data_IF_783459208655
#
_entry.id   IF_783459208655
#
_cell.length_a   1.000
_cell.length_b   1.000
_cell.length_c   1.000
_cell.angle_alpha   90.00
_cell.angle_beta   90.00
_cell.angle_gamma   90.00
#
_symmetry.space_group_name_H-M   'P 1'
#
loop_
_entity.id
_entity.type
_entity.pdbx_description
1 polymer ?
#
# COMPACT_ATOMS: atom_id res chain seq x y z
N UNK A 1 27.15 21.50 -31.31
CA UNK A 1 27.08 20.49 -31.09
C UNK A 1 25.59 20.44 -30.77
N UNK A 2 24.74 19.79 -31.37
CA UNK A 2 23.68 19.91 -30.53
C UNK A 2 23.13 18.54 -29.69
N UNK A 3 23.20 18.45 -28.40
CA UNK A 3 22.90 17.21 -27.65
C UNK A 3 21.86 16.19 -27.89
N UNK A 4 22.03 14.78 -28.37
CA UNK A 4 20.83 14.19 -29.00
C UNK A 4 20.06 13.53 -28.03
N UNK A 5 19.09 13.04 -28.01
CA UNK A 5 18.13 12.85 -26.56
C UNK A 5 18.66 11.29 -25.87
N UNK A 6 19.66 10.63 -26.43
CA UNK A 6 21.30 9.46 -26.05
C UNK A 6 21.98 10.80 -25.07
N UNK A 7 22.81 11.45 -25.38
CA UNK A 7 23.00 12.12 -24.35
C UNK A 7 22.51 12.85 -23.16
N UNK A 8 21.32 12.99 -23.09
CA UNK A 8 20.51 13.47 -21.72
C UNK A 8 19.90 11.93 -21.52
N UNK A 9 19.80 10.89 -21.97
CA UNK A 9 19.56 10.22 -21.19
C UNK A 9 20.97 9.04 -20.63
N UNK A 10 21.73 9.55 -21.30
CA UNK A 10 23.37 8.94 -20.60
C UNK A 10 23.54 9.62 -19.11
N UNK A 11 23.11 11.16 -19.28
CA UNK A 11 23.23 11.71 -18.15
C UNK A 11 21.86 11.32 -16.75
N UNK A 12 20.81 11.25 -17.07
CA UNK A 12 20.17 10.68 -16.87
C UNK A 12 20.42 9.64 -15.80
N UNK A 13 20.77 8.47 -16.97
CA UNK A 13 21.41 7.43 -16.11
C UNK A 13 22.40 7.31 -14.93
N UNK A 14 23.26 8.06 -15.17
CA UNK A 14 24.11 8.65 -14.32
C UNK A 14 23.64 9.18 -13.16
N UNK A 15 22.60 10.01 -13.16
CA UNK A 15 21.92 10.72 -12.38
C UNK A 15 21.07 9.87 -11.36
N UNK A 16 20.43 8.75 -12.09
CA UNK A 16 19.50 7.97 -11.44
C UNK A 16 20.18 6.64 -11.08
N UNK A 17 20.68 6.29 -10.85
CA UNK A 17 21.28 5.05 -10.51
C UNK A 17 20.21 3.89 -9.57
N UNK A 18 20.14 2.93 -9.60
CA UNK A 18 19.02 2.07 -8.69
C UNK A 18 19.18 2.37 -7.76
N UNK A 19 20.88 2.80 -6.67
CA UNK A 19 20.77 3.26 -5.72
C UNK A 19 20.01 4.49 -4.81
N UNK A 20 19.99 5.96 -5.89
CA UNK A 20 19.40 7.15 -5.77
C UNK A 20 18.14 6.29 -5.53
N UNK A 21 17.13 6.10 -6.90
CA UNK A 21 15.88 5.74 -7.38
C UNK A 21 15.20 4.51 -5.71
N UNK A 22 16.04 3.97 -5.37
CA UNK A 22 16.17 3.22 -3.70
C UNK A 22 15.86 4.20 -2.76
N UNK A 23 16.86 5.46 -2.74
CA UNK A 23 16.72 5.83 -1.66
C UNK A 23 15.50 7.28 -1.67
N UNK A 24 15.41 7.80 -2.61
CA UNK A 24 13.99 8.71 -3.18
C UNK A 24 12.88 7.58 -2.61
N UNK A 25 12.61 6.56 -2.99
CA UNK A 25 11.01 5.68 -2.83
C UNK A 25 11.38 5.16 -1.60
N UNK A 26 12.18 4.76 -0.88
CA UNK A 26 11.74 4.14 0.41
C UNK A 26 12.25 4.80 1.67
N UNK A 27 13.09 5.90 1.15
CA UNK A 27 13.59 7.13 2.89
C UNK A 27 12.46 7.19 3.71
N UNK A 28 10.78 8.04 2.51
CA UNK A 28 9.85 8.28 3.21
C UNK A 28 8.50 7.54 3.50
N UNK A 29 8.46 5.93 3.43
CA UNK A 29 7.65 5.07 2.85
C UNK A 29 8.28 3.63 3.93
N UNK A 30 7.58 4.01 5.16
CA UNK A 30 8.23 2.40 6.04
C UNK A 30 7.78 1.59 5.97
N UNK A 31 6.31 1.30 5.36
CA UNK A 31 6.08 -0.01 5.17
C UNK A 31 6.57 -0.62 4.10
N UNK A 32 6.33 0.10 2.75
CA UNK A 32 7.13 -0.02 1.74
C UNK A 32 8.83 -0.31 1.67
N UNK A 33 9.44 0.08 2.56
CA UNK A 33 10.89 -0.05 3.22
C UNK A 33 11.50 -1.12 3.74
N UNK A 34 10.14 -1.36 4.60
CA UNK A 34 10.75 -2.82 5.38
C UNK A 34 9.88 -4.07 5.07
N UNK A 35 8.78 -4.22 3.95
CA UNK A 35 8.75 -5.27 3.50
C UNK A 35 9.38 -5.89 2.61
N UNK A 36 10.00 -7.08 2.72
CA UNK A 36 11.03 -8.31 1.76
C UNK A 36 10.59 -7.96 0.46
N UNK A 37 11.86 -7.74 -0.74
CA UNK A 37 11.29 -7.83 -2.23
C UNK A 37 11.78 -9.11 -2.59
N UNK A 38 10.83 -9.63 -3.25
CA UNK A 38 11.50 -10.64 -4.42
C UNK A 38 11.19 -10.61 -5.79
N UNK A 39 12.22 -10.53 -6.74
CA UNK A 39 11.81 -10.43 -8.14
C UNK A 39 11.76 -12.14 -8.45
N UNK A 40 10.89 -11.96 -9.34
CA UNK A 40 10.31 -12.88 -10.17
C UNK A 40 10.08 -13.34 -11.49
N UNK A 41 9.73 -14.08 -12.57
CA UNK A 41 9.67 -14.04 -13.38
C UNK A 41 8.53 -14.85 -13.59
N UNK A 42 7.71 -15.14 -14.92
CA UNK A 42 6.09 -15.97 -14.56
C UNK A 42 4.99 -14.80 -14.86
N UNK A 43 4.04 -15.85 -15.22
CA UNK A 43 2.84 -14.94 -15.33
C UNK A 43 2.10 -15.00 -13.84
N UNK A 44 2.04 -15.74 -12.74
CA UNK A 44 1.96 -15.64 -11.79
C UNK A 44 2.94 -16.22 -10.72
N UNK A 45 2.51 -15.88 -9.12
CA UNK A 45 3.11 -16.67 -8.03
C UNK A 45 2.54 -17.14 -7.49
N UNK A 46 2.97 -18.13 -7.17
CA UNK A 46 2.01 -19.20 -6.21
C UNK A 46 2.28 -19.29 -4.72
N UNK A 47 1.85 -19.14 -3.99
CA UNK A 47 2.08 -19.13 -2.25
C UNK A 47 1.06 -20.05 -1.42
N UNK A 48 1.73 -20.87 -1.47
CA UNK A 48 1.13 -21.80 -0.50
C UNK A 48 1.13 -21.46 1.12
N UNK A 49 -0.34 -21.24 1.42
CA UNK A 49 -0.54 -21.38 2.44
C UNK A 49 -1.19 -22.63 3.52
N UNK A 50 -0.72 -23.39 4.55
CA UNK A 50 -1.02 -24.24 4.86
C UNK A 50 -1.72 -23.93 6.18
N UNK A 51 -3.58 -24.29 6.56
CA UNK A 51 -4.37 -23.66 7.49
C UNK A 51 -4.93 -24.66 8.21
N UNK A 52 -4.49 -26.57 7.85
CA UNK A 52 -5.01 -27.22 8.60
C UNK A 52 -3.32 -28.11 8.61
N UNK A 53 -3.07 -28.37 10.36
CA UNK A 53 -1.98 -29.32 10.60
C UNK A 53 -2.39 -30.89 10.81
N UNK A 54 -1.92 -31.86 9.86
CA UNK A 54 -2.63 -33.44 10.55
C UNK A 54 -2.85 -33.81 11.72
N UNK A 55 -3.42 -34.49 11.81
CA UNK A 55 -4.15 -35.35 13.39
C UNK A 55 -4.52 -36.43 13.59
N UNK A 56 -5.09 -36.69 14.21
CA UNK A 56 -5.37 -38.22 14.32
C UNK A 56 -5.13 -38.72 16.03
N UNK A 57 -3.87 -38.15 16.52
CA UNK A 57 -3.73 -38.76 17.81
C UNK A 57 -4.49 -39.35 18.60
N UNK A 58 -4.29 -40.79 19.35
CA UNK A 58 -4.87 -41.13 20.13
C UNK A 58 -4.18 -42.11 20.84
N UNK A 59 -4.46 -42.36 22.09
CA UNK A 59 -3.62 -43.91 23.19
C UNK A 59 -3.98 -44.82 23.04
N UNK A 60 -4.71 -45.66 21.69
CA UNK A 60 -4.62 -46.53 20.71
C UNK A 60 -4.42 -45.96 19.33
N UNK A 61 -3.83 -46.98 18.88
CA UNK A 61 -2.83 -47.28 17.60
C UNK A 61 -4.04 -47.74 16.44
N UNK A 62 -5.01 -48.12 16.75
CA UNK A 62 -6.31 -48.76 15.94
C UNK A 62 -7.06 -47.00 15.87
N UNK A 63 -7.15 -46.37 16.98
CA UNK A 63 -7.85 -45.50 16.91
C UNK A 63 -7.42 -44.44 16.20
N UNK A 64 -5.85 -44.15 16.30
CA UNK A 64 -5.39 -43.53 15.56
C UNK A 64 -4.86 -43.17 14.08
N UNK A 65 -5.03 -44.95 13.69
CA UNK A 65 -5.36 -45.10 12.16
C UNK A 65 -6.25 -44.93 11.50
N UNK A 66 -7.45 -45.09 12.50
CA UNK A 66 -8.96 -44.83 11.85
C UNK A 66 -9.32 -42.95 11.85
N UNK A 67 -8.83 -42.55 13.19
CA UNK A 67 -8.88 -40.68 13.06
C UNK A 67 -7.82 -39.90 12.21
N UNK A 68 -6.67 -40.58 11.64
CA UNK A 68 -5.85 -39.62 11.08
C UNK A 68 -6.82 -38.83 9.78
N UNK A 69 -6.22 -37.67 9.73
CA UNK A 69 -6.47 -36.48 8.61
C UNK A 69 -5.26 -35.83 8.43
N UNK A 70 -5.12 -35.76 6.45
CA UNK A 70 -3.92 -34.76 6.12
C UNK A 70 -3.94 -33.35 6.33
N UNK A 71 -2.54 -32.87 6.63
CA UNK A 71 -2.50 -31.69 6.22
C UNK A 71 -3.19 -31.03 5.11
N UNK A 72 -3.69 -29.46 5.22
CA UNK A 72 -4.45 -28.90 4.88
C UNK A 72 -3.89 -27.53 3.91
N UNK A 73 -3.90 -27.61 2.79
CA UNK A 73 -3.56 -26.19 1.86
C UNK A 73 -4.19 -25.64 1.41
N UNK A 74 -3.64 -24.41 0.80
CA UNK A 74 -4.51 -23.49 0.08
C UNK A 74 -3.59 -22.94 -0.97
N UNK A 75 -3.52 -22.54 -2.42
CA UNK A 75 -2.48 -22.22 -2.88
C UNK A 75 -2.49 -20.72 -3.42
N UNK A 76 -2.57 -19.62 -3.29
CA UNK A 76 -3.12 -18.45 -3.53
C UNK A 76 -1.87 -18.01 -4.36
N UNK A 77 -3.01 -17.90 -6.25
CA UNK A 77 -2.51 -17.15 -7.16
C UNK A 77 -1.82 -15.96 -7.46
N UNK A 78 -1.44 -15.24 -7.14
CA UNK A 78 -0.68 -13.96 -6.86
C UNK A 78 -0.79 -13.33 -8.55
N UNK A 79 -1.47 -12.39 -9.05
CA UNK A 79 -1.20 -11.76 -10.00
C UNK A 79 -0.20 -11.14 -10.04
N UNK A 80 0.06 -9.98 -10.99
CA UNK A 80 0.87 -8.21 -11.09
C UNK A 80 -0.17 -7.53 -11.33
N UNK A 81 -0.22 -6.42 -10.42
CA UNK A 81 -0.90 -5.10 -10.48
C UNK A 81 0.33 -4.41 -11.41
N UNK A 82 -0.07 -3.50 -11.70
CA UNK A 82 0.69 -2.45 -12.98
C UNK A 82 0.55 -1.15 -12.21
N UNK A 83 1.51 -0.28 -12.22
CA UNK A 83 1.39 1.14 -11.61
C UNK A 83 2.40 2.22 -12.49
N UNK A 84 1.80 3.16 -12.95
CA UNK A 84 2.85 3.81 -13.97
C UNK A 84 2.26 5.24 -13.80
N UNK A 85 3.35 6.02 -14.02
CA UNK A 85 3.35 7.44 -13.81
C UNK A 85 4.23 7.78 -15.36
N UNK A 86 3.78 8.65 -16.09
CA UNK A 86 4.70 9.35 -17.00
C UNK A 86 4.81 11.18 -16.49
N UNK A 87 6.07 11.27 -16.75
CA UNK A 87 6.64 12.44 -16.96
C UNK A 87 6.68 13.48 -18.27
N UNK A 88 5.95 14.08 -18.67
CA UNK A 88 6.38 14.95 -19.77
C UNK A 88 6.94 15.98 -19.75
N UNK A 89 8.16 16.54 -20.39
CA UNK A 89 8.98 17.89 -20.07
C UNK A 89 8.56 18.70 -21.48
N UNK A 90 8.08 19.82 -21.59
CA UNK A 90 8.55 20.28 -23.10
C UNK A 90 9.54 20.64 -23.44
N UNK A 91 9.51 20.30 -25.12
CA UNK A 91 10.98 20.47 -25.77
C UNK A 91 11.60 21.64 -25.94
N UNK A 92 10.66 22.80 -25.47
CA UNK A 92 11.16 24.02 -25.61
C UNK A 92 11.80 23.97 -24.62
N UNK A 93 11.39 23.94 -23.32
CA UNK A 93 12.60 23.78 -21.91
C UNK A 93 13.55 23.19 -22.25
N UNK A 94 13.47 21.64 -22.86
CA UNK A 94 14.80 20.95 -23.25
C UNK A 94 15.17 21.78 -24.30
N UNK A 95 15.32 21.87 -24.91
CA UNK A 95 15.80 22.76 -25.86
C UNK A 95 16.71 24.11 -25.48
N UNK A 96 15.60 24.86 -24.83
CA UNK A 96 16.34 25.98 -24.20
C UNK A 96 17.96 25.40 -23.12
N UNK A 97 17.40 24.54 -22.54
CA UNK A 97 18.71 24.23 -21.82
C UNK A 97 19.85 23.51 -22.06
N UNK A 98 19.90 23.40 -23.32
CA UNK A 98 21.15 22.48 -24.22
C UNK A 98 22.26 23.23 -23.86
N UNK A 99 22.43 25.16 -23.52
CA UNK A 99 23.90 25.40 -23.12
C UNK A 99 24.24 25.74 -22.06
N UNK A 100 23.34 25.60 -20.72
CA UNK A 100 23.27 25.65 -19.54
C UNK A 100 22.80 25.00 -18.58
N UNK A 101 24.14 24.18 -18.01
CA UNK A 101 23.78 23.18 -17.31
C UNK A 101 22.71 23.43 -15.92
N UNK A 102 22.39 25.15 -15.60
CA UNK A 102 21.75 25.75 -14.69
C UNK A 102 20.35 25.02 -14.74
N UNK A 103 20.15 25.01 -16.01
CA UNK A 103 18.38 24.93 -17.03
C UNK A 103 17.89 23.56 -16.79
N UNK A 104 19.08 22.12 -16.28
CA UNK A 104 18.80 21.42 -16.36
C UNK A 104 18.34 20.70 -15.24
N UNK A 105 18.18 21.98 -14.02
CA UNK A 105 17.72 21.72 -12.66
C UNK A 105 16.36 21.14 -12.60
N UNK A 106 16.02 21.92 -13.48
CA UNK A 106 14.24 21.77 -13.15
C UNK A 106 13.84 20.46 -13.53
N UNK A 107 14.21 19.74 -14.66
CA UNK A 107 13.58 18.55 -15.16
C UNK A 107 14.40 17.51 -14.10
N UNK A 108 15.29 17.61 -13.93
CA UNK A 108 15.37 16.75 -12.31
C UNK A 108 14.63 16.53 -11.43
N UNK A 109 14.59 18.26 -11.15
CA UNK A 109 13.72 17.89 -9.75
C UNK A 109 11.79 17.49 -10.28
N UNK A 110 11.53 17.33 -11.46
CA UNK A 110 10.33 16.72 -11.82
C UNK A 110 10.49 15.17 -12.06
N UNK A 111 11.45 14.55 -12.11
CA UNK A 111 11.74 13.71 -11.96
C UNK A 111 11.88 13.39 -10.93
N UNK A 112 12.24 13.51 -10.06
CA UNK A 112 12.68 13.03 -8.31
C UNK A 112 11.22 13.48 -7.69
N UNK A 113 10.21 14.17 -8.33
CA UNK A 113 9.20 14.48 -7.60
C UNK A 113 7.76 13.59 -8.37
N UNK A 114 8.57 13.00 -9.70
CA UNK A 114 7.40 11.66 -10.17
C UNK A 114 8.04 10.61 -9.21
N UNK A 115 9.27 10.21 -9.07
CA UNK A 115 9.82 9.09 -8.04
C UNK A 115 8.60 8.68 -6.82
N UNK A 116 9.19 10.31 -6.20
CA UNK A 116 8.41 10.55 -4.76
C UNK A 116 7.04 10.15 -4.48
N UNK A 117 6.35 10.77 -5.90
CA UNK A 117 4.99 10.37 -6.08
C UNK A 117 4.54 9.00 -6.16
N UNK A 118 5.10 8.68 -7.09
CA UNK A 118 4.81 6.90 -7.56
C UNK A 118 4.86 6.43 -6.12
N UNK A 119 6.41 6.75 -5.19
CA UNK A 119 6.65 5.63 -4.29
C UNK A 119 5.76 5.95 -3.11
N UNK A 120 5.11 7.08 -2.79
CA UNK A 120 3.73 7.35 -2.05
C UNK A 120 2.91 6.76 -2.44
N UNK A 121 2.17 6.93 -4.17
CA UNK A 121 1.30 5.85 -4.32
C UNK A 121 1.21 4.55 -3.92
N UNK A 122 2.91 3.78 -4.31
CA UNK A 122 2.59 2.72 -3.75
C UNK A 122 2.88 2.15 -2.30
N UNK A 123 3.03 3.17 -1.06
CA UNK A 123 3.12 2.65 0.04
C UNK A 123 1.20 3.10 0.25
N UNK A 124 0.37 3.86 0.01
CA UNK A 124 -0.75 4.40 0.16
C UNK A 124 -1.31 3.17 -0.25
N UNK A 125 -1.25 2.44 -1.45
CA UNK A 125 -1.69 1.34 -1.91
C UNK A 125 -1.45 0.13 -0.83
N UNK A 126 -0.17 -0.31 -0.02
CA UNK A 126 0.08 -1.12 0.29
C UNK A 126 -0.75 -1.57 1.76
N UNK A 127 -1.87 -0.14 1.57
CA UNK A 127 -2.87 -0.74 2.96
C UNK A 127 -3.85 -0.92 2.87
N UNK A 128 -4.17 -0.45 1.27
CA UNK A 128 -5.81 -0.70 0.78
C UNK A 128 -6.08 -1.97 0.39
N UNK A 129 -7.37 -1.77 -0.50
CA UNK A 129 -7.44 -3.29 -1.15
C UNK A 129 -7.03 -3.10 -2.72
N UNK A 130 -7.33 -4.29 -3.48
CA UNK A 130 -6.53 -4.69 -4.52
C UNK A 130 -8.08 -4.01 -5.22
N UNK A 131 -8.75 -3.41 -5.16
CA UNK A 131 -10.11 -2.75 -5.70
C UNK A 131 -9.74 -1.47 -6.13
N UNK A 132 -8.76 -0.55 -5.02
CA UNK A 132 -7.95 0.64 -5.53
C UNK A 132 -8.65 1.84 -4.87
N UNK A 133 -9.78 1.32 -3.52
CA UNK A 133 -10.63 2.65 -3.05
C UNK A 133 -9.54 3.16 -2.41
N UNK A 134 -9.50 4.62 -2.47
CA UNK A 134 -8.56 5.70 -1.53
C UNK A 134 -9.66 6.50 -0.72
N UNK A 135 -10.79 6.18 -0.82
CA UNK A 135 -11.61 7.04 0.61
C UNK A 135 -13.09 6.92 0.23
N UNK A 136 -13.77 6.94 1.57
CA UNK A 136 -15.31 6.80 1.37
C UNK A 136 -15.56 7.72 2.01
N UNK A 137 -16.51 8.18 1.45
CA UNK A 137 -17.81 9.18 1.55
C UNK A 137 -18.67 8.81 2.91
N UNK A 138 -18.57 9.76 3.63
CA UNK A 138 -19.25 10.10 4.97
C UNK A 138 -21.15 9.76 4.67
N UNK A 139 -21.90 8.78 5.44
CA UNK A 139 -23.27 8.48 5.66
C UNK A 139 -24.03 9.56 5.36
N UNK A 140 -23.74 11.40 5.70
CA UNK A 140 -24.14 12.38 6.31
C UNK A 140 -23.61 12.98 4.66
N UNK A 141 -23.01 12.63 3.92
CA UNK A 141 -22.27 13.62 2.99
C UNK A 141 -23.20 14.04 2.05
N UNK A 142 -24.12 15.06 1.95
CA UNK A 142 -24.56 15.51 0.37
C UNK A 142 -23.89 15.64 -0.74
N UNK A 143 -24.11 14.77 -1.77
CA UNK A 143 -23.64 14.77 -2.82
C UNK A 143 -24.20 15.53 -4.10
N UNK A 144 -25.23 16.18 -3.89
CA UNK A 144 -25.90 17.58 -4.52
C UNK A 144 -25.51 18.52 -4.12
N UNK A 145 -24.28 18.76 -3.75
CA UNK A 145 -23.03 19.89 -3.65
C UNK A 145 -22.03 19.85 -4.36
N UNK A 146 -21.32 20.35 -4.41
CA UNK A 146 -19.35 20.81 -4.94
C UNK A 146 -18.64 20.02 -3.90
N UNK A 147 -19.14 19.95 -2.54
CA UNK A 147 -18.08 19.62 -1.51
C UNK A 147 -18.92 18.21 -0.82
N UNK A 148 -17.88 17.01 -0.70
CA UNK A 148 -18.31 16.46 -0.29
C UNK A 148 -17.65 15.78 1.24
N UNK A 149 -18.11 15.33 2.33
CA UNK A 149 -17.07 14.92 3.30
C UNK A 149 -16.60 13.50 3.21
N UNK A 150 -15.00 13.22 3.30
CA UNK A 150 -14.63 12.05 3.87
C UNK A 150 -14.94 11.24 4.97
N UNK A 151 -15.56 10.22 5.26
CA UNK A 151 -15.63 9.05 6.78
C UNK A 151 -14.21 9.32 7.34
N UNK A 152 -13.33 8.95 6.82
CA UNK A 152 -11.85 9.04 7.06
C UNK A 152 -11.33 10.20 7.02
N UNK A 153 -11.13 11.28 8.28
CA UNK A 153 -10.55 12.39 7.60
C UNK A 153 -8.87 12.24 7.18
N UNK A 154 -8.64 11.84 7.25
CA UNK A 154 -7.01 11.13 6.48
C UNK A 154 -7.09 11.18 5.40
N UNK A 155 -8.09 10.45 4.83
CA UNK A 155 -8.21 9.91 3.52
C UNK A 155 -7.65 10.87 2.87
N UNK A 156 -7.95 12.22 3.08
CA UNK A 156 -7.77 13.02 2.25
C UNK A 156 -6.77 13.37 1.48
N UNK A 157 -5.38 13.06 2.64
CA UNK A 157 -4.30 13.25 1.66
C UNK A 157 -4.05 12.06 0.37
N UNK A 158 -5.25 11.11 0.13
CA UNK A 158 -5.00 10.68 -0.92
C UNK A 158 -5.35 11.19 -1.89
N UNK A 159 -5.64 12.16 -2.07
CA UNK A 159 -6.63 13.15 -3.17
C UNK A 159 -5.83 14.49 -3.30
N UNK A 160 -5.71 15.04 -4.19
CA UNK A 160 -4.90 15.87 -5.45
C UNK A 160 -5.49 17.03 -6.08
N UNK A 161 -5.81 18.50 -6.04
CA UNK A 161 -6.48 19.10 -6.80
C UNK A 161 -6.06 18.63 -8.29
N UNK A 162 -6.73 18.70 -9.51
CA UNK A 162 -6.73 18.34 -10.33
C UNK A 162 -6.81 16.60 -11.12
N UNK A 163 -6.90 15.79 -9.87
CA UNK A 163 -6.97 14.08 -9.71
C UNK A 163 -9.00 13.36 -10.43
N UNK A 164 -8.27 13.15 -10.85
CA UNK A 164 -10.33 12.27 -11.69
C UNK A 164 -10.65 11.18 -10.68
N UNK A 165 -11.45 11.40 -10.47
CA UNK A 165 -12.15 10.44 -9.09
C UNK A 165 -13.17 9.71 -10.16
N UNK A 166 -13.60 8.64 -9.58
CA UNK A 166 -14.62 7.46 -9.85
C UNK A 166 -15.32 6.81 -8.59
N UNK A 167 -16.92 6.65 -8.57
CA UNK A 167 -17.10 6.18 -7.51
C UNK A 167 -17.95 5.15 -7.30
N UNK A 168 -17.86 3.94 -6.40
CA UNK A 168 -18.45 2.56 -6.63
C UNK A 168 -19.26 2.79 -5.00
N UNK A 169 -20.52 1.69 -5.19
CA UNK A 169 -21.20 1.47 -3.96
C UNK A 169 -20.61 0.43 -3.02
N UNK A 170 -19.55 -0.27 -3.60
CA UNK A 170 -18.41 -1.52 -3.00
C UNK A 170 -17.03 -1.32 -3.56
N UNK A 171 -16.67 -1.70 -2.13
CA UNK A 171 -15.31 -2.09 -2.05
C UNK A 171 -14.58 -3.48 -2.45
N UNK A 172 -15.91 -4.59 -3.00
CA UNK A 172 -15.76 -5.75 -2.87
C UNK A 172 -15.33 -6.08 -4.10
N UNK A 173 -15.19 -5.63 -5.26
CA UNK A 173 -14.68 -6.23 -6.62
C UNK A 173 -15.62 -6.57 -7.28
N UNK A 174 -16.83 -6.92 -6.62
CA UNK A 174 -17.74 -7.82 -7.53
C UNK A 174 -18.73 -6.48 -8.11
N UNK A 175 -18.68 -4.89 -7.42
CA UNK A 175 -19.64 -3.95 -8.11
C UNK A 175 -19.38 -3.56 -9.09
N UNK A 176 -19.99 -2.43 -9.77
CA UNK A 176 -20.20 -1.56 -10.65
C UNK A 176 -19.51 -0.16 -10.29
N UNK A 177 -18.54 0.41 -11.33
CA UNK A 177 -18.63 2.04 -10.88
C UNK A 177 -20.12 2.58 -11.72
N UNK A 178 -20.00 3.73 -10.38
CA UNK A 178 -21.51 4.77 -10.55
C UNK A 178 -20.89 5.10 -12.57
N UNK A 179 -22.61 5.52 -12.94
CA UNK A 179 -22.87 5.86 -14.25
C UNK A 179 -21.46 5.87 -15.40
N UNK A 180 -21.41 3.96 -15.24
CA UNK A 180 -20.39 4.06 -16.07
C UNK A 180 -19.12 4.72 -16.40
N UNK A 181 -18.12 4.80 -15.13
CA UNK A 181 -17.37 5.40 -15.31
C UNK A 181 -17.06 6.71 -15.13
N UNK A 182 -17.91 7.15 -15.49
CA UNK A 182 -17.93 8.95 -15.30
C UNK A 182 -17.07 9.35 -14.10
N UNK A 183 -16.31 10.45 -14.42
CA UNK A 183 -15.24 11.00 -13.89
C UNK A 183 -16.13 12.22 -12.88
N UNK A 184 -15.61 12.69 -11.92
CA UNK A 184 -15.30 14.36 -11.10
C UNK A 184 -13.76 14.41 -10.65
N UNK A 185 -13.43 15.83 -11.41
CA UNK A 185 -12.41 16.34 -11.34
C UNK A 185 -12.11 16.92 -9.77
N UNK A 186 -11.16 16.59 -9.08
CA UNK A 186 -11.12 17.50 -8.06
C UNK A 186 -10.32 18.81 -7.79
N UNK A 187 -11.50 20.07 -7.67
CA UNK A 187 -10.86 20.99 -7.32
C UNK A 187 -9.73 21.47 -6.36
N UNK A 188 -10.34 21.28 -5.34
CA UNK A 188 -9.68 21.12 -3.93
C UNK A 188 -9.83 20.10 -3.16
N UNK A 189 -8.69 20.40 -2.01
CA UNK A 189 -8.78 19.09 -0.70
C UNK A 189 -8.90 20.05 0.10
N UNK A 190 -9.61 20.17 1.73
CA UNK A 190 -9.14 20.58 3.18
C UNK A 190 -8.95 19.61 3.59
N UNK A 191 -8.10 19.25 4.02
CA UNK A 191 -7.13 18.29 4.65
C UNK A 191 -7.41 17.90 6.24
N UNK A 192 -7.47 19.34 6.79
CA UNK A 192 -7.86 19.11 8.22
C UNK A 192 -9.51 18.65 8.17
N UNK A 193 -10.09 19.17 7.64
CA UNK A 193 -12.01 19.17 7.38
C UNK A 193 -12.45 17.84 7.00
N UNK A 194 -11.34 17.28 5.74
CA UNK A 194 -11.16 15.87 5.35
C UNK A 194 -12.55 15.76 4.24
N UNK A 195 -12.56 16.94 3.51
CA UNK A 195 -13.33 17.40 2.22
C UNK A 195 -12.69 17.39 1.02
N UNK A 196 -13.63 17.32 -0.29
CA UNK A 196 -13.27 16.91 -1.52
C UNK A 196 -14.20 18.06 -1.91
N UNK A 197 -13.83 19.26 -2.40
CA UNK A 197 -14.91 19.97 -3.80
C UNK A 197 -14.10 19.68 -5.27
N UNK A 198 -15.09 18.99 -6.06
CA UNK A 198 -15.24 19.11 -7.04
C UNK A 198 -15.08 19.99 -7.87
N UNK A 199 -14.62 20.22 -9.22
CA UNK A 199 -15.39 21.29 -10.40
C UNK A 199 -16.92 21.12 -10.81
N UNK A 200 -17.71 21.67 -10.09
CA UNK A 200 -19.09 21.64 -10.11
C UNK A 200 -19.28 20.35 -9.19
N UNK A 201 -20.82 20.10 -9.21
CA UNK A 201 -21.30 19.47 -8.24
C UNK A 201 -21.40 18.15 -8.94
N UNK A 202 -21.03 17.09 -7.70
CA UNK A 202 -20.79 15.52 -7.41
C UNK A 202 -21.97 15.01 -8.49
N UNK A 203 -22.77 15.31 -8.21
CA UNK A 203 -24.04 14.58 -9.13
C UNK A 203 -24.39 14.74 -10.66
N UNK A 204 -24.03 15.67 -10.74
CA UNK A 204 -24.03 16.49 -12.19
C UNK A 204 -22.51 15.78 -12.82
N UNK A 205 -21.63 15.09 -12.15
CA UNK A 205 -20.29 14.56 -12.44
C UNK A 205 -19.97 13.09 -12.64
N UNK A 206 -20.45 12.58 -11.58
CA UNK A 206 -21.32 11.16 -11.55
C UNK A 206 -22.55 10.59 -10.91
N UNK A 207 -23.66 10.80 -12.05
CA UNK A 207 -24.72 10.62 -11.82
C UNK A 207 -24.84 9.36 -11.05
N UNK A 208 -25.93 9.17 -10.01
CA UNK A 208 -26.21 8.09 -9.27
C UNK A 208 -25.16 7.77 -7.92
N UNK A 209 -24.37 8.95 -7.88
CA UNK A 209 -23.45 9.16 -6.69
C UNK A 209 -24.14 8.84 -5.24
N UNK A 210 -23.60 8.20 -3.98
CA UNK A 210 -24.72 8.32 -3.32
C UNK A 210 -23.72 8.52 -1.69
N UNK A 211 -24.11 8.74 -0.65
CA UNK A 211 -23.64 8.81 0.40
C UNK A 211 -22.82 7.57 0.83
N UNK A 212 -21.99 6.99 1.48
CA UNK A 212 -21.52 6.03 2.14
C UNK A 212 -20.38 5.27 0.38
N UNK A 213 -20.51 5.95 -0.55
CA UNK A 213 -20.06 5.39 -1.39
C UNK A 213 -18.24 5.21 -1.84
N UNK A 214 -17.28 4.30 -2.30
CA UNK A 214 -16.10 4.71 -2.25
C UNK A 214 -15.58 5.23 -3.45
N UNK A 215 -14.35 5.87 -3.12
CA UNK A 215 -13.92 6.71 -4.28
C UNK A 215 -12.43 6.20 -4.67
N UNK A 216 -12.28 6.41 -5.89
CA UNK A 216 -11.02 5.42 -6.89
C UNK A 216 -10.67 6.45 -7.82
N UNK A 217 -9.48 6.72 -8.01
CA UNK A 217 -8.65 7.34 -8.72
C UNK A 217 -9.12 6.62 -10.23
N UNK A 218 -9.39 7.35 -11.29
CA UNK A 218 -9.58 6.93 -12.39
C UNK A 218 -8.30 5.96 -13.01
N UNK A 219 -9.27 4.86 -13.49
CA UNK A 219 -7.90 3.53 -13.96
C UNK A 219 -7.53 2.94 -12.99
N UNK A 220 -7.87 2.54 -12.02
CA UNK A 220 -7.44 1.94 -10.28
C UNK A 220 -8.40 0.74 -9.86
N UNK A 221 -9.94 1.29 -10.33
CA UNK A 221 -10.53 0.03 -10.18
C UNK A 221 -10.24 -1.03 -10.43
N UNK A 222 -9.96 -1.85 -9.44
CA UNK A 222 -9.70 -3.54 -9.65
C UNK A 222 -8.67 -3.69 -10.52
N UNK A 223 -7.48 -2.46 -10.25
CA UNK A 223 -6.24 -3.10 -11.00
C UNK A 223 -5.73 -2.57 -9.93
N UNK A 224 -5.33 -2.04 -8.85
CA UNK A 224 -4.74 -1.70 -7.64
C UNK A 224 -3.93 -3.29 -7.30
N UNK A 225 -2.99 -3.27 -6.98
CA UNK A 225 -1.85 -4.33 -5.65
C UNK A 225 -2.53 -4.80 -4.44
N UNK A 226 -2.93 -5.78 -4.35
CA UNK A 226 -3.86 -6.19 -2.72
C UNK A 226 -2.62 -5.78 -1.54
N UNK A 227 -2.75 -4.83 -1.13
CA UNK A 227 -2.64 -4.15 0.24
C UNK A 227 -3.26 -5.43 1.67
N UNK A 228 -2.86 -4.67 2.19
CA UNK A 228 -2.56 -5.42 3.71
C UNK A 228 -4.11 -5.43 4.01
N UNK A 229 -5.16 -4.76 3.60
CA UNK A 229 -6.76 -4.59 3.85
C UNK A 229 -6.91 -5.92 2.86
N UNK A 230 -6.56 -6.40 1.75
CA UNK A 230 -7.00 -7.23 1.09
C UNK A 230 -6.71 -8.44 1.64
N UNK A 231 -5.48 -8.57 2.59
CA UNK A 231 -5.35 -9.56 2.97
C UNK A 231 -6.02 -10.04 4.57
N UNK A 232 -6.15 -8.79 5.11
CA UNK A 232 -6.41 -8.54 6.11
C UNK A 232 -8.21 -7.69 6.69
N UNK A 233 -9.10 -8.07 6.03
CA UNK A 233 -10.07 -7.18 5.12
C UNK A 233 -10.61 -6.92 6.80
N UNK A 234 -10.84 -5.40 6.84
CA UNK A 234 -12.01 -4.92 8.10
C UNK A 234 -13.35 -4.67 7.80
N UNK A 235 -13.50 -3.65 6.95
CA UNK A 235 -14.60 -2.92 6.25
C UNK A 235 -15.35 -4.35 5.33
N UNK A 236 -16.93 -4.82 5.37
CA UNK A 236 -17.26 -5.82 4.78
C UNK A 236 -16.67 -7.26 4.54
N UNK A 237 -16.08 -7.42 5.67
CA UNK A 237 -15.51 -8.39 6.00
C UNK A 237 -15.95 -9.88 5.30
N UNK A 238 -17.22 -10.00 5.60
CA UNK A 238 -17.72 -11.26 5.54
C UNK A 238 -17.99 -11.36 4.04
N UNK A 239 -18.14 -10.53 3.14
CA UNK A 239 -18.00 -10.27 1.75
C UNK A 239 -16.83 -10.65 1.13
N UNK A 240 -16.11 -10.07 1.37
CA UNK A 240 -14.26 -9.99 1.38
C UNK A 240 -13.76 -11.63 1.64
N UNK A 241 -14.15 -12.60 2.39
CA UNK A 241 -13.68 -13.81 2.94
C UNK A 241 -14.79 -14.31 2.13
N UNK A 242 -16.02 -14.06 1.59
CA UNK A 242 -16.79 -15.36 0.80
C UNK A 242 -16.42 -15.32 -0.83
N UNK A 243 -16.22 -14.29 -1.09
CA UNK A 243 -15.38 -13.62 -2.35
C UNK A 243 -14.15 -14.57 -2.80
N UNK A 244 -13.53 -15.17 -3.81
CA UNK A 244 -12.50 -15.86 -3.97
C UNK A 244 -11.43 -14.41 -4.72
N UNK A 245 -10.02 -14.63 -3.82
CA UNK A 245 -9.06 -14.41 -3.33
C UNK A 245 -7.50 -14.95 -3.97
N UNK A 246 -7.35 -14.64 -5.09
CA UNK A 246 -6.52 -15.23 -5.80
C UNK A 246 -6.39 -16.64 -6.10
N UNK A 247 -7.85 -16.75 -5.98
CA UNK A 247 -8.27 -18.00 -6.67
C UNK A 247 -8.80 -18.96 -5.36
N UNK A 248 -8.69 -18.56 -4.17
CA UNK A 248 -9.11 -18.87 -2.66
C UNK A 248 -10.46 -18.76 -2.18
N UNK A 249 -11.29 -19.41 -1.65
CA UNK A 249 -12.39 -19.02 -0.96
C UNK A 249 -11.66 -19.19 0.61
N UNK A 250 -11.78 -17.80 0.99
CA UNK A 250 -10.90 -17.64 2.71
C UNK A 250 -12.03 -18.03 4.01
N UNK A 251 -13.37 -17.91 3.01
CA UNK A 251 -14.40 -18.02 4.67
C UNK A 251 -14.67 -19.93 5.04
N UNK A 252 -13.82 -20.45 4.21
CA UNK A 252 -13.52 -22.36 4.67
C UNK A 252 -12.52 -22.19 6.08
N UNK A 253 -11.54 -21.15 6.46
CA UNK A 253 -10.82 -21.12 7.74
C UNK A 253 -10.98 -19.00 7.42
N UNK A 254 -11.36 -18.63 7.87
CA UNK A 254 -11.55 -17.16 8.06
C UNK A 254 -10.37 -16.52 9.11
N UNK A 255 -9.72 -16.99 10.01
CA UNK A 255 -8.74 -16.49 10.90
C UNK A 255 -7.34 -17.11 10.07
N UNK A 256 -6.92 -18.73 9.51
CA UNK A 256 -6.16 -18.74 9.22
C UNK A 256 -5.71 -18.31 7.50
N UNK A 257 -7.00 -18.04 6.87
CA UNK A 257 -6.77 -17.74 5.38
C UNK A 257 -6.84 -16.04 5.28
N UNK A 258 -7.85 -15.61 6.34
CA UNK A 258 -7.97 -13.91 6.01
C UNK A 258 -7.66 -13.27 7.17
N UNK A 259 -6.99 -13.77 7.94
CA UNK A 259 -6.18 -13.06 9.09
C UNK A 259 -6.75 -12.93 10.48
N UNK A 260 -6.48 -12.23 11.63
CA UNK A 260 -7.01 -11.75 12.47
C UNK A 260 -7.38 -10.63 13.32
N UNK A 261 -9.09 -10.36 12.67
CA UNK A 261 -9.51 -9.25 13.40
C UNK A 261 -10.30 -8.72 14.66
N UNK A 262 -10.32 -7.63 15.16
CA UNK A 262 -10.50 -7.51 16.42
C UNK A 262 -11.11 -5.64 15.79
N UNK A 263 -12.41 -6.14 16.77
CA UNK A 263 -12.91 -4.45 16.77
C UNK A 263 -12.62 -3.92 18.05
N UNK A 264 -11.83 -2.67 18.04
CA UNK A 264 -11.67 -1.78 18.98
C UNK A 264 -12.13 -0.60 19.35
N UNK A 265 -13.22 -0.58 18.33
CA UNK A 265 -14.09 1.11 18.48
C UNK A 265 -14.82 0.47 19.87
N UNK A 266 -14.51 -0.57 20.47
CA UNK A 266 -15.65 -0.60 22.07
C UNK A 266 -15.00 -0.80 22.90
N UNK A 267 -13.43 -0.93 22.62
CA UNK A 267 -12.46 -0.57 23.76
C UNK A 267 -11.94 0.82 24.15
N UNK A 268 -11.72 0.79 25.48
CA UNK A 268 -11.55 2.54 26.03
C UNK A 268 -10.48 2.74 25.96
N UNK A 269 -9.74 2.35 25.18
CA UNK A 269 -8.11 2.78 24.96
C UNK A 269 -7.07 2.31 24.20
N UNK A 270 -6.48 2.73 23.61
CA UNK A 270 -5.61 2.60 22.37
C UNK A 270 -5.16 1.57 22.92
N UNK A 271 -4.11 1.85 24.03
CA UNK A 271 -3.31 0.97 24.72
C UNK A 271 -4.19 -0.47 25.17
N UNK A 272 -5.06 -0.65 25.41
CA UNK A 272 -5.94 -2.22 24.97
C UNK A 272 -6.09 -2.40 23.93
N UNK A 273 -6.46 -1.87 23.17
CA UNK A 273 -6.64 -2.20 21.24
C UNK A 273 -5.15 -2.90 21.26
N UNK A 274 -3.84 -2.47 21.56
CA UNK A 274 -2.66 -3.21 21.02
C UNK A 274 -2.36 -3.87 21.86
N UNK A 275 -2.25 -3.68 23.33
CA UNK A 275 -1.73 -5.47 23.59
C UNK A 275 -2.79 -6.46 23.51
N UNK A 276 -4.07 -5.94 23.51
CA UNK A 276 -4.93 -7.45 22.96
C UNK A 276 -5.05 -7.69 21.57
N UNK A 277 -4.95 -6.87 20.81
CA UNK A 277 -4.44 -7.12 18.82
C UNK A 277 -3.40 -8.24 19.46
N UNK A 278 -2.12 -7.28 19.57
CA UNK A 278 -0.67 -8.84 19.68
C UNK A 278 -1.27 -10.02 20.57
N UNK A 279 -1.59 -9.88 21.82
CA UNK A 279 -2.40 -11.27 22.67
C UNK A 279 -3.05 -12.19 21.77
N UNK A 280 -3.91 -11.72 21.20
CA UNK A 280 -4.85 -12.40 20.24
C UNK A 280 -4.07 -13.25 18.86
N UNK A 281 -3.69 -12.46 18.20
CA UNK A 281 -2.13 -12.87 17.29
C UNK A 281 -1.06 -13.92 17.64
N UNK A 282 -0.52 -13.94 18.92
CA UNK A 282 -0.10 -14.61 19.78
C UNK A 282 -1.17 -15.83 19.95
N UNK A 283 -2.24 -15.97 21.00
CA UNK A 283 -3.08 -17.42 20.59
C UNK A 283 -3.48 -17.99 19.37
N UNK A 284 -3.25 -16.95 17.98
CA UNK A 284 -3.24 -18.07 16.81
C UNK A 284 -1.94 -18.32 16.09
N UNK A 285 -0.17 -18.29 17.31
CA UNK A 285 0.92 -18.44 16.97
C UNK A 285 1.35 -17.20 16.16
N UNK A 286 0.84 -16.55 15.90
CA UNK A 286 1.52 -15.25 15.30
C UNK A 286 2.64 -14.67 16.70
N UNK A 287 3.84 -14.38 15.53
CA UNK A 287 5.08 -14.05 16.41
C UNK A 287 5.42 -12.02 16.19
N UNK A 288 4.18 -11.56 16.39
CA UNK A 288 4.05 -10.26 16.16
C UNK A 288 5.43 -9.38 16.54
N UNK A 289 6.04 -9.04 15.30
CA UNK A 289 7.15 -7.98 15.81
C UNK A 289 7.15 -6.88 14.95
N UNK A 290 6.16 -6.26 14.47
CA UNK A 290 5.70 -5.22 14.31
C UNK A 290 4.35 -4.14 14.03
N UNK A 291 4.01 -3.75 14.66
CA UNK A 291 2.58 -2.91 14.44
C UNK A 291 2.88 -1.46 13.82
N UNK A 292 1.57 -1.55 12.71
CA UNK A 292 2.01 0.13 12.29
C UNK A 292 0.35 0.39 12.90
N UNK A 293 0.86 1.76 12.60
CA UNK A 293 -0.80 3.06 12.76
C UNK A 293 -0.29 4.34 12.04
N UNK A 294 -1.36 4.83 12.30
CA UNK A 294 -1.39 6.34 11.36
C UNK A 294 -0.54 6.80 12.44
N UNK A 295 0.70 7.84 11.77
CA UNK A 295 1.24 8.78 12.65
C UNK A 295 0.61 9.74 13.62
N UNK A 296 -0.32 10.60 14.01
CA UNK A 296 -1.23 11.16 14.52
C UNK A 296 -1.64 9.84 15.87
N UNK A 297 -2.32 8.71 15.34
CA UNK A 297 -2.57 8.08 16.33
C UNK A 297 -1.42 6.93 17.20
N UNK A 298 -0.32 7.07 16.01
CA UNK A 298 1.40 6.76 17.23
C UNK A 298 1.39 7.71 17.74
N UNK A 299 1.07 9.16 17.62
CA UNK A 299 1.19 10.37 18.95
C UNK A 299 0.49 9.78 19.62
N UNK A 300 -0.55 10.10 19.86
CA UNK A 300 -1.57 9.87 20.83
C UNK A 300 -1.33 8.67 21.74
N UNK A 301 -0.75 7.48 21.34
CA UNK A 301 -0.52 6.54 21.55
C UNK A 301 1.02 6.90 22.92
N UNK A 302 1.74 7.55 21.83
CA UNK A 302 3.36 8.22 23.02
C UNK A 302 2.57 8.96 24.19
N UNK A 303 1.60 9.76 23.99
CA UNK A 303 1.24 10.26 24.99
C UNK A 303 0.55 9.28 26.00
N UNK A 304 0.01 9.11 25.64
CA UNK A 304 -0.96 7.73 26.59
C UNK A 304 0.07 7.46 27.63
N UNK A 305 0.95 6.50 26.75
CA UNK A 305 2.23 5.61 27.33
C UNK A 305 2.98 6.84 28.45
N UNK A 306 3.34 7.82 28.23
CA UNK A 306 4.08 8.77 28.80
C UNK A 306 3.28 9.28 30.12
N UNK A 307 1.68 9.64 29.98
CA UNK A 307 1.13 9.29 31.01
C UNK A 307 1.01 8.74 32.00
N UNK A 308 1.33 7.30 31.46
CA UNK A 308 1.18 6.29 32.58
C UNK A 308 2.64 4.73 32.71
N UNK A 309 3.56 5.95 32.41
CA UNK A 309 4.61 5.42 32.93
C UNK A 309 5.41 4.33 32.15
N UNK A 310 4.74 3.97 31.12
CA UNK A 310 5.31 2.78 29.98
C UNK A 310 5.99 2.80 29.92
N UNK A 311 6.90 1.52 30.18
CA UNK A 311 8.48 1.51 29.45
C UNK A 311 8.42 1.54 27.81
N UNK A 312 9.22 1.91 27.12
CA UNK A 312 9.77 1.71 26.23
C UNK A 312 10.81 2.61 25.87
N UNK A 313 11.60 2.01 24.38
CA UNK A 313 12.35 1.97 24.14
C UNK A 313 12.28 2.84 22.81
N UNK A 314 12.84 4.10 22.50
CA UNK A 314 13.20 5.08 21.51
C UNK A 314 13.97 4.40 20.44
N UNK A 315 13.43 3.68 19.49
CA UNK A 315 14.42 2.85 18.40
C UNK A 315 14.32 3.77 17.23
N UNK A 316 15.62 3.84 16.20
CA UNK A 316 15.87 3.53 14.85
C UNK A 316 15.81 2.52 14.24
N UNK A 317 15.05 2.46 13.04
CA UNK A 317 14.75 1.33 12.24
C UNK A 317 15.84 2.03 11.03
N UNK A 318 16.78 1.20 11.27
CA UNK A 318 17.99 1.99 9.60
C UNK A 318 17.71 0.64 8.85
N UNK A 319 17.22 0.55 7.57
CA UNK A 319 17.14 -0.92 6.27
C UNK A 319 18.56 -1.21 6.31
N UNK A 320 18.78 -2.11 5.89
CA UNK A 320 20.01 -2.52 5.74
C UNK A 320 19.57 -3.58 4.57
N UNK A 321 19.61 -3.65 3.09
CA UNK A 321 19.60 -4.30 1.81
C UNK A 321 20.82 -4.57 1.68
N UNK A 322 20.96 -5.96 1.40
CA UNK A 322 22.26 -6.35 0.83
C UNK A 322 21.89 -6.44 -0.80
N UNK A 323 22.81 -5.76 -1.63
CA UNK A 323 23.01 -6.15 -2.90
C UNK A 323 24.50 -6.59 -2.94
N UNK A 324 24.04 -7.83 -3.73
CA UNK A 324 25.44 -8.65 -3.84
C UNK A 324 26.00 -8.82 -2.54
N UNK A 325 27.57 -9.25 -2.40
CA UNK A 325 28.49 -9.03 -1.28
C UNK A 325 28.23 -7.46 -0.51
N UNK A 326 27.98 -6.81 -1.00
CA UNK A 326 27.99 -5.59 -0.28
C UNK A 326 26.78 -4.87 0.56
N UNK A 327 27.36 -4.47 1.74
CA UNK A 327 25.55 -3.97 2.64
C UNK A 327 26.04 -2.46 2.05
N UNK A 328 24.72 -2.45 1.46
CA UNK A 328 24.06 -0.91 1.15
C UNK A 328 23.66 -0.31 3.26
N UNK A 329 24.15 0.27 3.20
CA UNK A 329 23.17 1.33 4.43
C UNK A 329 22.42 2.38 3.96
N UNK A 330 21.59 2.23 3.80
CA UNK A 330 20.32 3.24 3.76
C UNK A 330 20.14 4.01 4.62
N UNK A 331 20.50 5.28 5.38
CA UNK A 331 21.03 5.54 6.50
C UNK A 331 19.42 6.41 6.65
N UNK A 332 18.67 6.11 6.25
CA UNK A 332 17.06 6.61 6.58
C UNK A 332 16.22 5.83 7.37
N UNK A 333 16.28 6.65 9.25
CA UNK A 333 15.95 6.16 10.26
C UNK A 333 15.14 6.56 10.44
N UNK A 334 14.02 5.32 10.31
CA UNK A 334 12.84 5.46 10.83
C UNK A 334 12.52 5.45 12.22
N UNK A 335 11.94 6.41 12.85
CA UNK A 335 12.19 7.10 14.13
C UNK A 335 10.51 6.30 14.50
N UNK A 336 11.02 5.00 15.60
CA UNK A 336 9.65 4.44 16.21
C UNK A 336 9.64 3.85 17.32
N UNK A 337 8.92 3.38 18.38
CA UNK A 337 8.75 2.83 19.82
C UNK A 337 9.40 1.15 19.55
N UNK A 338 10.50 0.59 20.62
CA UNK A 338 10.26 -0.72 21.06
C UNK A 338 9.51 -0.74 21.97
N UNK A 339 8.45 -1.80 22.45
CA UNK A 339 7.76 -2.24 23.58
C UNK A 339 8.02 -3.74 23.98
N UNK A 340 7.45 -4.27 24.86
CA UNK A 340 7.26 -5.68 25.31
C UNK A 340 6.03 -5.45 25.47
N UNK A 341 5.41 -6.33 24.29
CA UNK A 341 4.26 -6.82 24.65
C UNK A 341 4.11 -8.14 24.49
N UNK A 342 3.42 -8.48 25.56
CA UNK A 342 3.32 -10.04 25.48
C UNK A 342 4.21 -11.60 25.80
N UNK A 343 5.20 -10.43 26.33
CA UNK A 343 6.17 -10.92 26.23
C UNK A 343 7.42 -11.16 25.08
N UNK A 344 7.33 -10.50 24.27
CA UNK A 344 7.86 -9.90 23.22
C UNK A 344 8.45 -8.62 22.94
N UNK A 345 9.72 -8.21 22.01
CA UNK A 345 10.03 -6.78 21.63
C UNK A 345 8.90 -6.86 20.71
N UNK A 346 8.32 -5.99 20.17
CA UNK A 346 7.47 -5.36 19.52
C UNK A 346 7.87 -3.70 18.48
N UNK A 347 8.31 -4.02 17.58
CA UNK A 347 8.28 -2.77 16.90
C UNK A 347 7.13 -1.54 16.83
N UNK A 348 7.00 -0.58 17.17
CA UNK A 348 5.37 0.15 17.04
C UNK A 348 5.67 1.40 15.99
N UNK A 349 5.37 1.73 15.03
CA UNK A 349 5.66 2.99 13.72
C UNK A 349 4.48 3.54 13.18
N UNK A 350 4.86 4.80 13.34
CA UNK A 350 3.75 5.60 13.06
C UNK A 350 3.97 5.63 10.85
N UNK A 351 3.15 5.42 10.47
CA UNK A 351 3.24 5.70 8.51
C UNK A 351 1.69 6.86 8.63
N UNK A 352 2.18 8.18 7.87
CA UNK A 352 1.18 8.50 7.46
C UNK A 352 0.36 8.06 5.98
N UNK A 353 0.65 6.77 5.23
CA UNK A 353 -0.32 6.18 4.67
C UNK A 353 -0.88 5.46 5.25
N UNK A 354 -1.14 4.72 6.31
CA UNK A 354 -1.79 4.12 7.17
C UNK A 354 -3.34 4.77 7.90
N UNK A 355 -3.84 4.26 7.58
CA UNK A 355 -5.72 4.81 7.67
C UNK A 355 -5.68 5.30 9.61
N UNK A 356 -6.29 6.25 9.78
CA UNK A 356 -6.19 6.51 10.89
C UNK A 356 -7.31 5.53 12.09
N UNK A 357 -8.08 4.66 11.04
CA UNK A 357 -9.08 3.88 11.51
C UNK A 357 -8.37 2.51 12.05
N UNK A 358 -7.79 2.28 11.47
CA UNK A 358 -6.85 1.19 11.66
C UNK A 358 -5.25 0.75 12.20
N UNK A 359 -5.41 -0.21 12.82
CA UNK A 359 -4.03 -0.82 13.45
C UNK A 359 -3.79 -2.09 13.13
N UNK A 360 -2.60 -2.27 12.46
CA UNK A 360 -1.98 -3.98 12.09
C UNK A 360 -0.82 -4.08 13.12
N UNK A 361 -1.19 -5.34 13.19
CA UNK A 361 -0.26 -6.23 14.22
C UNK A 361 0.32 -7.36 13.12
N UNK A 362 1.62 -7.21 12.19
CA UNK A 362 2.35 -7.78 11.74
C UNK A 362 3.47 -8.79 12.15
N UNK A 363 3.70 -9.76 11.35
CA UNK A 363 4.94 -10.66 11.38
C UNK A 363 5.76 -10.24 10.20
N UNK A 364 6.44 -9.58 10.25
CA UNK A 364 7.35 -9.04 8.70
C UNK A 364 7.57 -9.95 8.23
N UNK A 365 8.25 -11.09 8.57
CA UNK A 365 8.79 -12.34 7.61
C UNK A 365 7.82 -13.00 6.57
N UNK A 366 6.43 -12.82 7.21
CA UNK A 366 5.51 -13.21 6.31
C UNK A 366 4.71 -12.40 5.03
N UNK A 367 5.19 -11.26 5.35
CA UNK A 367 5.16 -10.15 3.54
C UNK A 367 6.12 -10.12 2.62
N UNK A 368 5.86 -10.58 1.86
CA UNK A 368 6.52 -10.29 0.64
C UNK A 368 6.04 -9.51 -0.81
N UNK A 369 6.88 -8.76 -0.85
CA UNK A 369 6.52 -7.82 -2.24
C UNK A 369 6.84 -8.78 -3.29
N UNK A 370 6.57 -9.28 -4.00
CA UNK A 370 6.93 -9.95 -5.73
C UNK A 370 6.72 -9.09 -6.58
N UNK A 371 7.44 -9.13 -7.64
CA UNK A 371 7.90 -7.93 -8.82
C UNK A 371 9.25 -8.68 -9.56
N UNK A 372 8.61 -8.10 -11.03
CA UNK A 372 9.61 -8.59 -12.10
C UNK A 372 10.40 -7.67 -12.45
N UNK A 373 10.52 -6.55 -12.25
CA UNK A 373 11.65 -5.43 -12.51
C UNK A 373 11.65 -4.33 -11.03
N UNK A 374 12.41 -3.99 -10.90
CA UNK A 374 12.62 -2.43 -10.22
C UNK A 374 11.19 -1.86 -9.80
N UNK A 375 11.08 -1.50 -8.84
CA UNK A 375 9.85 -0.82 -7.88
C UNK A 375 10.16 0.29 -7.07
N UNK A 376 10.15 1.25 -7.41
CA UNK A 376 9.61 1.86 -8.87
C UNK A 376 11.03 1.80 -9.69
N UNK A 377 10.90 1.87 -11.11
CA UNK A 377 12.43 1.53 -12.05
C UNK A 377 11.62 2.29 -13.55
N UNK A 378 12.35 3.11 -14.14
CA UNK A 378 12.15 3.44 -15.69
C UNK A 378 11.59 2.15 -16.35
N UNK A 379 10.74 2.52 -17.34
CA UNK A 379 10.74 1.88 -18.21
C UNK A 379 11.41 2.01 -19.63
N UNK A 380 12.11 1.17 -19.70
CA UNK A 380 12.83 1.61 -21.13
C UNK A 380 12.15 1.18 -22.54
N UNK A 381 13.09 1.95 -23.30
CA UNK A 381 12.95 1.69 -24.47
C UNK A 381 13.03 0.50 -24.91
N UNK A 382 12.20 -0.70 -25.56
CA UNK A 382 13.05 -2.02 -25.96
C UNK A 382 13.68 -2.16 -26.89
N UNK A 383 13.82 -0.76 -27.72
CA UNK A 383 14.89 -1.12 -29.15
C UNK A 383 15.91 -0.14 -29.00
N UNK A 384 16.15 0.70 -28.31
CA UNK A 384 17.24 1.33 -28.10
C UNK A 384 18.13 1.40 -26.32
N UNK A 385 16.92 1.00 -25.21
CA UNK A 385 17.30 1.11 -24.34
C UNK A 385 17.07 2.78 -23.15
N UNK A 386 17.11 3.35 -23.98
CA UNK A 386 16.60 4.91 -23.64
C UNK A 386 15.81 4.73 -23.03
N UNK A 387 16.11 6.04 -21.43
CA UNK A 387 14.68 6.13 -20.97
C UNK A 387 13.59 7.38 -21.41
N UNK A 388 14.00 8.06 -21.97
CA UNK A 388 13.18 9.44 -22.46
C UNK A 388 12.82 8.91 -24.22
N UNK A 389 11.59 8.94 -24.24
CA UNK A 389 10.90 9.07 -26.19
C UNK A 389 10.34 10.22 -26.22
N UNK A 390 9.93 10.31 -27.12
CA UNK A 390 9.08 11.15 -28.12
C UNK A 390 7.94 10.64 -28.56
N UNK A 391 6.84 11.56 -27.94
CA UNK A 391 5.80 10.25 -28.51
C UNK A 391 5.53 10.96 -30.04
N UNK A 392 4.90 9.82 -31.06
CA UNK A 392 4.58 10.28 -32.24
C UNK A 392 3.65 11.22 -32.43
N UNK A 393 2.63 12.06 -31.71
CA UNK A 393 1.81 12.51 -31.31
C UNK A 393 2.21 14.24 -30.88
N UNK A 394 3.13 14.28 -30.36
CA UNK A 394 3.69 15.54 -29.10
C UNK A 394 4.76 15.65 -29.69
N UNK A 395 5.68 17.27 -29.49
CA UNK A 395 6.76 17.64 -29.33
C UNK A 395 7.80 17.63 -27.99
N UNK A 396 6.92 17.16 -27.37
CA UNK A 396 7.01 16.64 -25.96
C UNK A 396 7.82 15.33 -25.71
N UNK A 397 9.02 15.80 -24.88
CA UNK A 397 9.93 14.35 -24.53
C UNK A 397 9.56 14.05 -22.98
N UNK A 398 9.14 12.81 -22.79
CA UNK A 398 8.56 11.59 -21.72
C UNK A 398 9.37 10.63 -20.97
N UNK A 399 9.29 10.76 -20.14
CA UNK A 399 9.49 9.35 -19.11
C UNK A 399 8.91 8.84 -18.37
N UNK A 400 8.98 7.44 -18.50
CA UNK A 400 7.74 6.59 -18.08
C UNK A 400 8.61 5.99 -17.36
N UNK A 401 7.94 5.82 -15.75
CA UNK A 401 8.35 5.06 -14.41
C UNK A 401 7.18 4.39 -13.87
N UNK A 402 7.47 3.15 -13.82
CA UNK A 402 6.52 1.80 -13.70
C UNK A 402 6.81 0.99 -12.63
N UNK A 403 6.15 0.22 -12.15
CA UNK A 403 6.00 -1.08 -11.15
C UNK A 403 4.87 -1.78 -11.71
N UNK A 404 5.46 -3.13 -11.51
CA UNK A 404 4.85 -4.47 -11.65
C UNK A 404 4.98 -5.30 -10.69
N UNK A 405 4.27 -5.25 -9.57
CA UNK A 405 4.32 -6.08 -8.32
C UNK A 405 2.84 -6.61 -7.95
N UNK A 406 3.05 -7.07 -7.06
CA UNK A 406 2.03 -7.52 -5.58
C UNK A 406 2.24 -7.84 -4.54
N UNK A 407 1.48 -8.05 -3.22
CA UNK A 407 1.68 -8.08 -2.07
C UNK A 407 1.44 -10.08 -1.98
N UNK A 408 2.30 -10.87 -1.65
CA UNK A 408 1.90 -12.04 -1.50
C UNK A 408 2.10 -12.19 0.83
N UNK A 409 1.24 -13.09 1.34
CA UNK A 409 1.74 -12.81 2.33
C UNK A 409 1.19 -14.65 2.70
N UNK A 410 2.75 -15.26 3.59
CA UNK A 410 2.86 -16.68 3.35
C UNK A 410 1.52 -17.59 4.77
N UNK A 411 1.26 -16.41 5.92
CA UNK A 411 0.80 -16.94 6.83
C UNK A 411 0.00 -15.75 7.29
N UNK A 412 -1.18 -15.45 6.46
CA UNK A 412 -2.27 -14.25 7.07
C UNK A 412 -2.87 -14.61 8.40
N UNK A 413 -3.38 -15.53 8.97
CA UNK A 413 -3.37 -15.86 10.24
C UNK A 413 -2.48 -15.82 11.49
N UNK A 414 -1.10 -15.14 11.20
CA UNK A 414 -0.22 -14.88 12.30
C UNK A 414 0.03 -13.74 12.43
N UNK A 415 -1.16 -13.10 11.68
CA UNK A 415 -1.25 -11.03 11.59
C UNK A 415 -2.79 -10.69 11.77
N UNK A 416 -2.59 -9.54 12.59
CA UNK A 416 -3.84 -8.92 12.67
C UNK A 416 -4.10 -7.91 12.43
N UNK A 417 -5.68 -6.96 12.48
CA UNK A 417 -5.77 -5.97 12.28
C UNK A 417 -7.12 -5.53 13.02
N UNK A 418 -6.65 -4.59 13.76
CA UNK A 418 -8.01 -3.75 14.55
C UNK A 418 -8.70 -2.78 13.97
N UNK A 419 -9.92 -2.54 14.14
CA UNK A 419 -10.44 -1.20 14.02
C UNK A 419 -10.28 0.00 14.78
N UNK A 420 -9.87 0.97 14.47
CA UNK A 420 -10.25 1.68 16.09
C UNK A 420 -11.42 2.81 16.46
N UNK A 421 -11.83 3.69 17.27
CA UNK A 421 -12.59 3.95 17.47
C UNK A 421 -12.97 5.75 16.29
#
# INVERSE_FOLDING_TARGET
MAYSATDFDAMLKDQYTPEKVRELSYGENPLFGMMKKKRRGGRRYIQPVMYGHPGGASASFTNAKANQYGSKYEDFQITRAKQFLLVTLENELYLSAQDDLDAFEPAFDEFDKGFRGLAEKINKRLYRTSTGSIGRLTATSSVATDTVALRDVADAFNFEAGMKVVASDTNAGAGALRSAAATAEIESVDYEAGTLTATGNWTAAIAAIAASDYLFQQGDWNASPAGLESWLPVDDRATFLAASFFGVTRSVQTQRLGGIYMDGTTMGDLNEVVIKLVGRVGKHGGKVDLVMMNSEVFSDLQVLWNSRHFTYENIDVSLKEKVGDSVLIFSKIYSGMMAQIGGRKVKLIGDRSCPTSRLYALMSETWTIWHSWEIPGFILKPSTGEILRVPDDSDDVEGRVGAYFNVGCSAPGWNGVASLP
#
